data_IF_712783712368
#
_entry.id   IF_712783712368
#
_cell.length_a   1.000
_cell.length_b   1.000
_cell.length_c   1.000
_cell.angle_alpha   90.00
_cell.angle_beta   90.00
_cell.angle_gamma   90.00
#
_symmetry.space_group_name_H-M   'P 1'
#
loop_
_entity.id
_entity.type
_entity.pdbx_description
1 polymer ?
#
# COMPACT_ATOMS: atom_id res chain seq x y z
N UNK A 1 -3.64 3.17 -19.54
CA UNK A 1 -4.53 4.79 -18.98
C UNK A 1 -5.44 5.07 -20.35
N UNK A 2 -3.77 5.55 -21.30
CA UNK A 2 -4.31 5.95 -22.32
C UNK A 2 -5.30 5.11 -22.96
N UNK A 3 -5.00 3.73 -23.21
CA UNK A 3 -6.07 2.71 -23.55
C UNK A 3 -7.40 2.78 -23.20
N UNK A 4 -7.81 2.93 -21.74
CA UNK A 4 -8.95 2.67 -20.74
C UNK A 4 -9.55 4.45 -21.05
N UNK A 5 -8.92 5.06 -21.85
CA UNK A 5 -9.58 6.53 -22.15
C UNK A 5 -8.97 8.04 -21.03
N UNK A 6 -8.11 7.48 -20.38
CA UNK A 6 -7.36 8.67 -19.76
C UNK A 6 -6.54 9.63 -20.45
N UNK A 7 -6.98 10.67 -20.98
CA UNK A 7 -6.59 12.31 -21.51
C UNK A 7 -4.65 11.99 -21.20
N UNK A 8 -3.73 12.27 -21.90
CA UNK A 8 -2.28 12.47 -21.72
C UNK A 8 -2.21 13.46 -20.46
N UNK A 9 -3.16 14.73 -21.05
CA UNK A 9 -3.04 15.72 -20.00
C UNK A 9 -3.41 15.37 -18.88
N UNK A 10 -3.98 14.91 -18.34
CA UNK A 10 -4.25 13.75 -16.67
C UNK A 10 -3.18 12.80 -16.46
N UNK A 11 -2.21 12.58 -17.26
CA UNK A 11 -1.19 11.46 -16.78
C UNK A 11 0.48 12.36 -16.40
N UNK A 12 0.49 12.62 -15.20
CA UNK A 12 1.67 12.43 -14.58
C UNK A 12 2.69 11.43 -14.03
N UNK A 13 3.63 11.45 -15.09
CA UNK A 13 4.50 10.65 -14.75
C UNK A 13 5.72 10.71 -14.09
N UNK A 14 6.05 10.47 -12.82
CA UNK A 14 7.21 11.08 -12.10
C UNK A 14 8.38 10.15 -11.74
N UNK A 15 9.34 9.88 -12.06
CA UNK A 15 10.36 8.63 -11.96
C UNK A 15 11.20 9.37 -10.86
N UNK A 16 10.89 10.43 -10.14
CA UNK A 16 12.53 10.63 -9.50
C UNK A 16 12.29 10.32 -8.03
N UNK A 17 13.41 9.75 -7.38
CA UNK A 17 13.28 9.17 -6.38
C UNK A 17 13.91 7.82 -6.42
N UNK A 18 14.98 7.36 -5.28
CA UNK A 18 15.43 6.06 -5.24
C UNK A 18 14.86 4.91 -4.14
N UNK A 19 13.83 5.79 -3.40
CA UNK A 19 13.36 5.08 -2.23
C UNK A 19 11.57 5.73 -2.46
N UNK A 20 10.70 4.56 -1.87
CA UNK A 20 9.30 5.11 -1.62
C UNK A 20 8.97 6.84 -1.03
N UNK A 21 9.67 6.93 -0.10
CA UNK A 21 9.73 7.96 0.19
C UNK A 21 10.26 9.09 -0.17
N UNK A 22 11.03 8.89 -1.13
CA UNK A 22 11.71 10.01 -1.75
C UNK A 22 10.62 10.08 -3.45
N UNK A 23 9.90 9.24 -3.98
CA UNK A 23 8.94 8.98 -4.74
C UNK A 23 7.66 9.94 -4.58
N UNK A 24 7.34 9.59 -2.85
CA UNK A 24 6.26 10.61 -2.35
C UNK A 24 6.49 11.12 -2.55
N UNK A 25 7.97 12.17 -1.60
CA UNK A 25 8.35 13.76 -1.77
C UNK A 25 7.90 14.02 -2.69
N UNK A 26 8.70 13.63 -4.08
CA UNK A 26 8.68 14.34 -5.42
C UNK A 26 7.25 14.47 -5.76
N UNK A 27 6.31 13.81 -5.71
CA UNK A 27 4.78 13.41 -5.89
C UNK A 27 4.59 14.72 -4.88
N UNK A 28 4.68 14.82 -3.56
CA UNK A 28 3.88 15.68 -3.53
C UNK A 28 4.40 17.38 -3.62
N UNK A 29 5.88 17.54 -4.09
CA UNK A 29 5.78 18.41 -4.83
C UNK A 29 5.46 18.86 -6.13
N UNK A 30 4.67 18.03 -7.02
CA UNK A 30 4.34 17.92 -7.92
C UNK A 30 3.02 18.76 -7.76
N UNK A 31 2.57 18.18 -7.12
CA UNK A 31 0.92 18.07 -6.33
C UNK A 31 1.05 19.54 -5.93
N UNK A 32 1.65 19.75 -4.74
CA UNK A 32 1.52 21.56 -4.57
C UNK A 32 1.62 22.69 -6.04
N UNK A 33 2.26 22.11 -6.78
CA UNK A 33 2.48 22.85 -7.45
C UNK A 33 1.09 23.40 -8.34
N UNK A 34 0.57 22.29 -8.53
CA UNK A 34 -0.90 22.62 -8.95
C UNK A 34 -2.26 22.82 -8.07
N UNK A 35 -1.87 23.24 -6.82
CA UNK A 35 -2.84 23.21 -5.27
C UNK A 35 -3.46 21.98 -5.41
N UNK A 36 -2.97 21.35 -4.94
CA UNK A 36 -3.54 19.45 -4.78
C UNK A 36 -2.67 18.85 -3.72
N UNK A 37 -3.69 18.30 -2.63
CA UNK A 37 -2.80 17.33 -1.91
C UNK A 37 -3.42 16.33 -0.94
N UNK A 38 -4.86 16.24 -1.74
CA UNK A 38 -5.45 15.45 -1.28
C UNK A 38 -5.76 13.81 -2.46
N UNK A 39 -5.17 12.88 -2.32
CA UNK A 39 -4.63 11.80 -3.36
C UNK A 39 -5.26 10.28 -2.79
N UNK A 40 -5.42 9.37 -3.97
CA UNK A 40 -5.77 8.14 -4.05
C UNK A 40 -4.55 7.44 -4.14
N UNK A 41 -4.18 6.80 -3.20
CA UNK A 41 -2.98 5.92 -3.42
C UNK A 41 -3.47 4.26 -3.40
N UNK A 42 -2.89 3.48 -4.74
CA UNK A 42 -3.31 2.36 -5.23
C UNK A 42 -2.06 1.63 -5.11
N UNK A 43 -1.93 0.82 -4.04
CA UNK A 43 -1.10 -0.21 -3.40
C UNK A 43 -1.52 -1.54 -3.40
N UNK A 44 -1.08 -2.73 -2.90
CA UNK A 44 -1.13 -3.65 -2.34
C UNK A 44 -1.25 -3.42 -0.85
N UNK A 45 -1.64 -4.43 -0.41
CA UNK A 45 -2.32 -4.44 1.34
C UNK A 45 -0.94 -4.01 1.98
N UNK A 46 0.23 -4.76 1.76
CA UNK A 46 1.18 -4.65 2.75
C UNK A 46 1.69 -3.43 2.68
N UNK A 47 1.98 -3.36 1.40
CA UNK A 47 2.96 -1.76 0.82
C UNK A 47 2.23 -0.30 1.23
N UNK A 48 0.62 -0.57 1.59
CA UNK A 48 -0.41 0.64 1.64
C UNK A 48 -0.06 1.19 2.90
N UNK A 49 0.03 0.90 3.95
CA UNK A 49 0.04 1.20 5.35
C UNK A 49 1.50 1.71 5.67
N UNK A 50 2.33 1.33 4.80
CA UNK A 50 3.82 2.26 5.04
C UNK A 50 3.39 3.80 4.50
N UNK A 51 3.21 3.03 2.81
CA UNK A 51 2.72 3.87 2.17
C UNK A 51 1.75 5.40 2.43
N UNK A 52 1.15 5.30 3.25
CA UNK A 52 0.24 6.20 3.97
C UNK A 52 0.64 7.17 4.68
N UNK A 53 1.36 6.59 5.47
CA UNK A 53 2.11 7.14 7.18
C UNK A 53 3.91 8.09 6.11
N UNK A 54 3.87 7.21 4.87
CA UNK A 54 4.94 8.19 4.26
C UNK A 54 3.72 9.52 3.78
N UNK A 55 3.07 9.21 2.63
CA UNK A 55 2.29 10.34 2.75
C UNK A 55 1.32 11.43 3.63
N UNK A 56 1.53 10.79 4.74
CA UNK A 56 1.06 11.96 5.87
C UNK A 56 2.27 12.77 6.23
N UNK A 57 3.53 12.07 6.22
CA UNK A 57 4.92 12.76 6.43
C UNK A 57 5.37 13.83 5.51
N UNK A 58 4.81 13.40 3.98
CA UNK A 58 5.52 14.62 3.38
C UNK A 58 4.14 15.38 2.58
N UNK A 59 3.17 15.47 3.58
CA UNK A 59 1.85 16.35 3.48
C UNK A 59 0.57 16.15 2.87
N UNK A 60 0.72 14.72 2.14
CA UNK A 60 -0.59 14.53 1.37
C UNK A 60 -1.68 14.09 2.17
N UNK A 61 -2.76 14.14 1.92
CA UNK A 61 -4.34 13.72 2.28
C UNK A 61 -4.20 12.35 1.83
N UNK A 62 -3.89 11.60 2.25
CA UNK A 62 -4.04 10.01 1.47
C UNK A 62 -5.02 9.13 2.26
N UNK A 63 -6.15 8.79 0.82
CA UNK A 63 -6.91 7.71 1.10
C UNK A 63 -6.27 6.42 0.02
N UNK A 64 -6.01 5.18 1.30
CA UNK A 64 -5.53 3.75 0.49
C UNK A 64 -6.75 2.95 -0.41
N UNK A 65 -6.31 2.62 -1.74
CA UNK A 65 -6.93 2.05 -2.42
C UNK A 65 -6.66 0.44 -2.31
N UNK A 66 -6.67 -0.69 -1.68
CA UNK A 66 -5.60 -1.79 -2.39
C UNK A 66 -6.21 -2.36 -3.55
N UNK A 67 -5.06 -2.86 -4.07
CA UNK A 67 -5.07 -3.33 -5.56
C UNK A 67 -6.29 -4.85 -5.49
N UNK A 68 -6.49 -5.67 -3.89
CA UNK A 68 -7.07 -6.49 -3.91
C UNK A 68 -8.42 -6.32 -3.04
N UNK A 69 -9.50 -6.24 -3.67
CA UNK A 69 -10.91 -5.74 -4.31
C UNK A 69 -11.66 -6.36 -2.39
N UNK A 70 -12.67 -5.14 -2.37
CA UNK A 70 -13.51 -5.21 -1.34
C UNK A 70 -13.17 -4.98 0.18
N UNK A 71 -12.13 -5.34 0.28
CA UNK A 71 -11.88 -5.31 2.23
C UNK A 71 -11.63 -4.07 2.36
N UNK A 72 -11.65 -3.61 3.34
CA UNK A 72 -10.93 -2.57 3.90
C UNK A 72 -10.08 -2.33 4.12
N UNK A 73 -9.29 -1.23 4.20
CA UNK A 73 -7.89 -1.07 4.13
C UNK A 73 -7.04 -1.51 5.55
N UNK A 74 -7.89 -1.21 6.43
CA UNK A 74 -7.06 -2.10 8.34
C UNK A 74 -7.73 -3.23 7.93
N UNK A 75 -8.32 -3.63 7.48
CA UNK A 75 -8.72 -5.21 7.24
C UNK A 75 -7.87 -6.01 6.63
N UNK A 76 -7.45 -5.51 5.48
CA UNK A 76 -6.60 -6.28 4.39
C UNK A 76 -5.07 -5.93 5.06
N UNK A 77 -4.58 -4.86 5.66
CA UNK A 77 -3.46 -4.42 6.39
C UNK A 77 -3.32 -5.43 7.29
N UNK A 78 -4.36 -5.88 8.20
CA UNK A 78 -4.44 -7.03 9.49
C UNK A 78 -3.93 -7.99 8.93
N UNK A 79 -4.47 -8.62 7.91
CA UNK A 79 -4.24 -10.11 7.63
C UNK A 79 -3.52 -10.20 6.90
N UNK A 80 -2.79 -9.25 5.88
CA UNK A 80 -1.80 -9.38 4.87
C UNK A 80 -0.73 -9.19 6.21
N UNK A 81 -1.05 -8.44 7.67
CA UNK A 81 0.62 -8.39 8.28
C UNK A 81 0.93 -9.79 9.16
N UNK A 82 -0.59 -10.39 9.81
CA UNK A 82 -1.00 -11.78 10.15
C UNK A 82 -0.51 -12.78 9.06
N UNK A 83 -0.45 -12.71 8.35
CA UNK A 83 0.03 -13.90 7.08
C UNK A 83 1.42 -13.42 6.98
N UNK A 84 1.64 -12.45 7.04
CA UNK A 84 3.36 -12.24 6.68
C UNK A 84 4.24 -12.90 8.15
N UNK A 85 3.61 -12.19 9.16
CA UNK A 85 4.02 -12.72 10.40
C UNK A 85 3.84 -14.33 11.13
N UNK A 86 3.16 -14.56 10.36
CA UNK A 86 2.17 -16.48 10.26
C UNK A 86 3.80 -17.47 9.70
N UNK A 87 4.06 -16.48 8.50
CA UNK A 87 5.07 -16.73 7.33
C UNK A 87 6.43 -16.83 8.11
N UNK A 88 6.81 -15.74 8.88
CA UNK A 88 8.04 -14.96 8.94
C UNK A 88 8.64 -16.34 10.44
N UNK A 89 7.31 -16.33 11.38
CA UNK A 89 7.42 -16.73 12.85
C UNK A 89 7.21 -17.94 12.78
N UNK A 90 6.74 -18.35 11.86
CA UNK A 90 6.52 -19.93 11.53
C UNK A 90 5.05 -20.53 11.78
N UNK A 91 4.33 -21.48 10.91
CA UNK A 91 4.22 -22.77 11.12
C UNK A 91 4.76 -23.73 11.92
N UNK A 92 6.07 -23.54 12.89
CA UNK A 92 6.65 -24.35 13.73
C UNK A 92 5.71 -25.12 14.83
N UNK A 93 5.02 -25.78 14.83
CA UNK A 93 4.20 -26.80 15.96
C UNK A 93 2.86 -26.21 15.72
N UNK A 94 2.20 -27.10 15.10
CA UNK A 94 0.91 -27.69 15.57
C UNK A 94 0.60 -28.12 14.56
N UNK A 95 0.18 -29.56 13.86
CA UNK A 95 -0.28 -30.69 14.79
C UNK A 95 0.54 -31.65 15.30
N UNK A 96 1.45 -32.45 15.67
CA UNK A 96 1.41 -33.96 16.00
C UNK A 96 0.63 -34.03 17.63
N UNK A 97 -0.63 -34.25 17.59
CA UNK A 97 -1.63 -34.66 18.43
C UNK A 97 -2.63 -35.34 18.03
N UNK A 98 -2.44 -36.58 17.60
CA UNK A 98 -2.74 -37.54 16.86
C UNK A 98 -2.21 -38.75 17.07
N UNK A 99 -1.95 -39.08 18.11
CA UNK A 99 -0.87 -39.84 18.52
C UNK A 99 -0.88 -40.73 19.87
N UNK A 100 -2.29 -41.18 20.47
CA UNK A 100 -2.23 -41.99 21.43
C UNK A 100 -3.74 -41.64 22.46
N UNK A 101 -4.53 -42.28 22.00
CA UNK A 101 -5.19 -43.12 22.82
C UNK A 101 -6.21 -43.98 21.69
N UNK A 102 -6.23 -45.38 21.98
CA UNK A 102 -5.56 -46.30 23.11
C UNK A 102 -5.89 -47.38 22.37
#
# INVERSE_FOLDING_TARGET
>A
LLEAGVPDEDLLVITTGASTYEQLAATARELAARDADRVVLVSDPYHSVRLHGIADEVGLEAVVSPTSGGASLRQLARETAAVALGRVLGYRRVDTWLGSRG
#
